data_IF_105007532113
#
_entry.id   IF_105007532113
#
_cell.length_a   1.000
_cell.length_b   1.000
_cell.length_c   1.000
_cell.angle_alpha   90.00
_cell.angle_beta   90.00
_cell.angle_gamma   90.00
#
_symmetry.space_group_name_H-M   'P 1'
#
loop_
_entity.id
_entity.type
_entity.pdbx_description
1 polymer ?
#
# COMPACT_ATOMS: atom_id res chain seq x y z
N UNK A 1 -63.91 5.92 -2.08
CA UNK A 1 -63.41 5.96 -3.96
C UNK A 1 -62.18 4.93 -4.18
N UNK A 2 -62.92 4.31 -5.02
CA UNK A 2 -62.48 2.89 -5.36
C UNK A 2 -61.12 2.55 -6.24
N UNK A 3 -60.20 1.85 -6.29
CA UNK A 3 -59.88 1.09 -7.32
C UNK A 3 -60.08 1.04 -8.46
N UNK A 4 -58.58 1.28 -9.66
CA UNK A 4 -58.47 0.10 -10.75
C UNK A 4 -57.08 0.34 -11.35
N UNK A 5 -56.71 -0.91 -11.79
CA UNK A 5 -55.92 -1.74 -12.45
C UNK A 5 -55.96 -1.68 -14.24
N UNK A 6 -54.80 -0.93 -14.91
CA UNK A 6 -54.69 -2.09 -15.92
C UNK A 6 -55.60 -2.98 -16.84
N UNK A 7 -55.64 -2.99 -17.93
CA UNK A 7 -54.68 -2.73 -19.63
C UNK A 7 -55.97 -2.49 -20.92
N UNK A 8 -55.32 -1.71 -21.80
CA UNK A 8 -55.45 -2.41 -23.03
C UNK A 8 -56.24 -1.86 -23.99
N UNK A 9 -55.48 -1.40 -25.36
CA UNK A 9 -56.18 -1.76 -26.65
C UNK A 9 -57.49 -1.01 -26.91
N UNK A 10 -57.40 0.12 -28.15
CA UNK A 10 -57.25 -0.01 -29.51
C UNK A 10 -57.50 1.28 -30.39
N UNK A 11 -56.83 1.16 -31.58
CA UNK A 11 -56.88 1.45 -33.01
C UNK A 11 -57.34 2.99 -33.22
N UNK A 12 -56.69 4.17 -33.77
CA UNK A 12 -57.31 4.53 -35.03
C UNK A 12 -55.96 4.03 -36.07
N UNK A 13 -57.04 3.81 -37.13
CA UNK A 13 -56.29 3.39 -38.41
C UNK A 13 -56.27 4.37 -39.57
N UNK A 14 -54.68 4.21 -39.99
CA UNK A 14 -54.28 5.52 -41.03
C UNK A 14 -54.01 4.09 -42.23
N UNK A 15 -54.52 3.45 -43.07
CA UNK A 15 -54.09 3.16 -44.35
C UNK A 15 -53.13 3.57 -45.54
N UNK A 16 -52.00 3.30 -45.79
CA UNK A 16 -51.71 3.68 -46.94
C UNK A 16 -50.06 2.67 -47.79
N UNK A 17 -49.83 1.72 -48.16
CA UNK A 17 -49.39 1.14 -49.01
C UNK A 17 -47.61 2.03 -48.92
N UNK A 18 -46.45 1.02 -48.97
CA UNK A 18 -46.11 0.07 -49.81
C UNK A 18 -45.00 -1.09 -49.28
N UNK A 19 -44.81 -1.76 -48.97
CA UNK A 19 -43.75 -3.26 -48.97
C UNK A 19 -42.96 -3.78 -50.06
N UNK A 20 -41.96 -3.04 -50.17
CA UNK A 20 -40.88 -4.01 -51.23
C UNK A 20 -39.50 -4.16 -50.39
N UNK A 21 -39.43 -5.26 -49.87
CA UNK A 21 -37.85 -5.90 -49.36
C UNK A 21 -37.07 -5.31 -48.83
N UNK A 22 -37.50 -5.50 -46.89
CA UNK A 22 -36.22 -5.21 -46.45
C UNK A 22 -35.44 -6.83 -45.89
N UNK A 23 -34.44 -6.62 -46.67
CA UNK A 23 -33.39 -7.68 -46.16
C UNK A 23 -32.91 -7.72 -44.93
N UNK A 24 -33.03 -9.62 -44.19
CA UNK A 24 -33.36 -9.54 -42.83
C UNK A 24 -31.35 -9.59 -42.50
N UNK A 25 -31.35 -7.79 -41.81
CA UNK A 25 -30.40 -7.62 -41.23
C UNK A 25 -29.96 -8.59 -39.90
N UNK A 26 -29.12 -9.85 -40.10
CA UNK A 26 -28.43 -10.36 -38.38
C UNK A 26 -28.73 -9.71 -37.53
N UNK A 27 -29.02 -10.36 -36.54
CA UNK A 27 -28.80 -10.23 -35.02
C UNK A 27 -27.34 -9.64 -35.22
N UNK A 28 -27.20 -8.58 -34.79
CA UNK A 28 -26.38 -7.77 -33.94
C UNK A 28 -26.46 -8.59 -32.65
N UNK A 29 -25.09 -9.30 -32.73
CA UNK A 29 -24.70 -9.48 -31.56
C UNK A 29 -24.77 -8.46 -30.66
N UNK A 30 -25.39 -8.01 -29.45
CA UNK A 30 -24.73 -6.87 -28.50
C UNK A 30 -23.51 -8.26 -27.69
N UNK A 31 -22.40 -7.49 -28.76
CA UNK A 31 -21.13 -7.30 -27.22
C UNK A 31 -21.34 -6.27 -26.45
N UNK A 32 -22.79 -6.21 -25.94
CA UNK A 32 -22.87 -5.75 -24.49
C UNK A 32 -21.39 -6.77 -23.85
N UNK A 33 -19.91 -6.37 -23.86
CA UNK A 33 -18.85 -6.44 -23.19
C UNK A 33 -19.16 -6.03 -21.96
N UNK A 34 -19.88 -6.73 -20.86
CA UNK A 34 -19.71 -6.45 -19.54
C UNK A 34 -18.10 -5.57 -19.08
N UNK A 35 -18.96 -4.06 -19.65
CA UNK A 35 -17.60 -3.30 -18.91
C UNK A 35 -17.07 -3.61 -17.56
N UNK A 36 -16.72 -4.89 -17.64
CA UNK A 36 -16.24 -5.12 -15.96
C UNK A 36 -15.58 -4.17 -15.54
N UNK A 37 -16.00 -3.13 -14.99
CA UNK A 37 -15.25 -2.17 -13.61
C UNK A 37 -14.07 -2.88 -13.81
N UNK A 38 -13.45 -2.20 -14.51
CA UNK A 38 -11.95 -3.21 -14.30
C UNK A 38 -11.07 -2.00 -13.44
N UNK A 39 -10.93 -1.73 -12.43
CA UNK A 39 -10.04 -1.24 -11.49
C UNK A 39 -8.54 -0.86 -11.96
N UNK A 40 -8.42 -0.23 -12.92
CA UNK A 40 -7.14 0.16 -13.31
C UNK A 40 -6.47 0.38 -12.14
N UNK A 41 -5.80 -0.23 -11.41
CA UNK A 41 -5.06 -0.37 -10.75
C UNK A 41 -3.71 0.54 -11.47
N UNK A 42 -4.02 2.05 -11.69
CA UNK A 42 -3.05 2.41 -12.07
C UNK A 42 -1.88 2.61 -11.48
N UNK A 43 -0.63 1.92 -12.93
CA UNK A 43 1.10 2.18 -11.70
C UNK A 43 1.87 3.12 -11.15
N UNK A 44 0.80 4.47 -11.12
CA UNK A 44 0.74 5.45 -10.28
C UNK A 44 0.40 5.18 -8.76
N UNK A 45 -0.86 4.94 -8.85
CA UNK A 45 -1.69 4.49 -7.10
C UNK A 45 -0.81 3.07 -6.49
N UNK A 46 -0.21 2.54 -7.13
CA UNK A 46 0.57 1.33 -7.13
C UNK A 46 1.98 1.95 -6.47
N UNK A 47 2.37 2.40 -7.58
CA UNK A 47 3.46 3.71 -6.65
C UNK A 47 3.47 4.19 -5.31
N UNK A 48 2.61 4.86 -5.44
CA UNK A 48 2.07 5.56 -4.39
C UNK A 48 2.34 4.77 -3.18
N UNK A 49 1.11 4.14 -3.09
CA UNK A 49 0.94 3.14 -1.94
C UNK A 49 2.31 2.53 -1.29
N UNK A 50 3.26 2.44 -2.56
CA UNK A 50 4.63 1.50 -2.17
C UNK A 50 5.64 2.64 -1.24
N UNK A 51 5.83 3.84 -1.99
CA UNK A 51 5.98 5.25 -1.23
C UNK A 51 5.50 5.21 0.50
N UNK A 52 4.37 5.29 0.41
CA UNK A 52 3.68 5.65 1.48
C UNK A 52 4.72 4.31 2.26
N UNK A 53 4.05 3.62 2.23
CA UNK A 53 4.19 1.77 2.83
C UNK A 53 5.49 2.25 3.62
N UNK A 54 6.40 2.66 2.34
CA UNK A 54 8.07 2.66 3.03
C UNK A 54 8.24 3.80 3.56
N UNK A 55 7.72 4.59 3.56
CA UNK A 55 7.61 5.75 4.10
C UNK A 55 7.56 5.58 5.95
N UNK A 56 6.30 5.25 5.89
CA UNK A 56 5.32 4.75 7.27
C UNK A 56 6.70 3.66 8.01
N UNK A 57 6.98 2.73 7.31
CA UNK A 57 8.64 1.93 7.87
C UNK A 57 9.20 2.24 8.26
N UNK A 58 10.25 3.73 7.94
CA UNK A 58 10.92 4.27 7.84
C UNK A 58 10.50 5.17 9.53
N UNK A 59 9.61 5.48 9.80
CA UNK A 59 9.03 6.08 10.79
C UNK A 59 9.22 5.11 11.97
N UNK A 60 8.32 3.79 11.81
CA UNK A 60 8.10 2.37 12.58
C UNK A 60 9.77 2.26 12.89
N UNK A 61 10.61 2.11 12.20
CA UNK A 61 11.92 1.87 12.32
C UNK A 61 12.53 2.49 13.80
N UNK A 62 12.62 4.17 13.15
CA UNK A 62 13.03 5.05 13.68
C UNK A 62 12.25 5.43 15.21
N UNK A 63 11.12 4.90 14.96
CA UNK A 63 10.00 4.88 16.22
C UNK A 63 10.32 3.82 17.90
N UNK A 64 10.62 2.57 16.84
CA UNK A 64 11.81 1.43 17.89
C UNK A 64 13.22 1.60 18.07
N UNK A 65 13.92 2.40 17.83
CA UNK A 65 15.30 2.57 17.73
C UNK A 65 15.45 3.78 19.41
N UNK A 66 14.13 4.86 18.93
CA UNK A 66 14.08 5.53 19.75
C UNK A 66 13.70 4.88 20.92
N UNK A 67 12.27 3.68 20.89
CA UNK A 67 12.11 3.74 22.19
C UNK A 67 13.07 2.38 22.80
N UNK A 68 13.51 1.94 22.44
CA UNK A 68 15.26 0.91 22.80
C UNK A 68 15.76 2.13 23.61
N UNK A 69 15.90 3.05 22.95
CA UNK A 69 17.32 4.59 23.47
C UNK A 69 16.71 5.00 24.87
N UNK A 70 14.74 4.71 24.79
CA UNK A 70 14.35 5.47 25.83
C UNK A 70 14.21 3.93 27.05
N UNK A 71 13.78 2.95 27.00
CA UNK A 71 14.17 1.68 27.72
C UNK A 71 15.28 1.66 28.43
N UNK A 72 16.72 2.34 27.77
CA UNK A 72 18.25 2.26 28.47
C UNK A 72 18.07 3.46 28.99
N UNK A 73 17.48 4.77 29.00
CA UNK A 73 17.20 5.88 29.74
C UNK A 73 16.12 5.63 30.20
N UNK A 74 15.47 5.15 31.14
CA UNK A 74 14.77 4.24 32.33
C UNK A 74 15.16 3.39 33.02
N UNK A 75 15.84 2.61 32.65
CA UNK A 75 16.73 1.91 33.51
C UNK A 75 17.27 2.53 34.39
N UNK A 76 18.85 3.47 33.36
CA UNK A 76 19.53 4.25 33.67
C UNK A 76 18.76 5.70 34.73
N UNK A 77 17.93 5.83 34.33
CA UNK A 77 16.98 7.27 35.57
C UNK A 77 16.57 6.30 36.79
N UNK A 78 16.05 5.05 36.70
CA UNK A 78 15.87 4.34 38.03
C UNK A 78 17.40 4.55 38.89
N UNK A 79 18.37 4.05 38.42
CA UNK A 79 19.52 3.88 39.04
C UNK A 79 20.39 4.68 39.87
N UNK A 80 19.98 6.13 39.06
CA UNK A 80 20.24 7.37 39.62
C UNK A 80 19.28 8.45 40.42
N UNK A 81 17.72 7.67 40.33
CA UNK A 81 17.14 8.40 41.47
C UNK A 81 17.25 7.69 42.57
N UNK A 82 17.50 6.15 42.67
CA UNK A 82 17.96 5.24 43.74
C UNK A 82 19.06 5.60 44.23
N UNK A 83 19.90 6.58 43.88
CA UNK A 83 21.62 7.08 44.37
C UNK A 83 21.33 7.97 44.89
N UNK A 84 20.27 8.83 44.51
CA UNK A 84 19.73 10.29 44.94
C UNK A 84 20.56 11.46 43.92
N UNK A 85 21.42 10.96 42.38
CA UNK A 85 22.11 11.69 41.99
C UNK A 85 21.39 12.20 40.87
N UNK A 86 20.96 13.77 41.72
CA UNK A 86 20.27 14.39 41.17
C UNK A 86 20.99 15.35 39.87
N UNK A 87 22.55 15.51 39.43
CA UNK A 87 22.75 16.13 38.37
C UNK A 87 22.70 15.32 37.48
N UNK A 88 22.89 13.55 37.44
CA UNK A 88 23.09 12.61 36.95
C UNK A 88 21.33 12.35 35.88
N UNK A 89 20.59 12.61 37.11
CA UNK A 89 19.12 12.80 36.64
C UNK A 89 18.52 14.02 35.32
N UNK A 90 19.24 14.83 35.91
CA UNK A 90 18.85 16.22 34.64
C UNK A 90 19.46 16.23 33.66
N UNK A 91 20.70 15.66 33.39
CA UNK A 91 21.67 15.78 32.41
C UNK A 91 21.02 14.51 31.43
N UNK A 92 21.04 12.95 32.45
CA UNK A 92 19.89 12.24 31.15
C UNK A 92 18.95 12.56 30.72
N UNK A 93 18.27 13.16 31.39
CA UNK A 93 16.84 13.79 30.71
C UNK A 93 16.95 14.65 29.68
N UNK A 94 17.62 15.78 30.11
CA UNK A 94 17.76 16.69 28.83
C UNK A 94 18.29 16.04 27.90
N UNK A 95 19.18 14.94 28.13
CA UNK A 95 20.34 14.69 26.97
C UNK A 95 19.40 13.56 25.74
N UNK A 96 18.19 13.08 26.60
CA UNK A 96 17.44 12.36 26.19
C UNK A 96 16.17 13.15 25.18
N UNK A 97 15.81 14.13 25.84
CA UNK A 97 14.75 14.86 25.61
C UNK A 97 15.26 16.13 24.11
N UNK A 98 16.46 16.39 24.25
CA UNK A 98 16.91 16.69 23.08
C UNK A 98 17.29 16.00 21.82
N UNK A 99 17.45 14.14 21.89
CA UNK A 99 17.24 13.77 21.13
C UNK A 99 15.99 13.26 20.03
N UNK A 100 15.21 13.39 21.37
CA UNK A 100 13.55 12.83 20.88
C UNK A 100 13.00 14.07 20.15
N UNK A 101 13.24 15.68 20.38
CA UNK A 101 13.22 16.61 20.02
C UNK A 101 13.92 16.75 18.60
N UNK A 102 14.77 16.59 18.03
CA UNK A 102 15.94 16.30 16.83
C UNK A 102 15.03 15.43 16.17
N UNK A 103 14.55 14.27 16.48
CA UNK A 103 13.91 13.43 15.51
C UNK A 103 12.47 13.94 15.39
N UNK A 104 12.36 14.57 15.88
CA UNK A 104 10.75 14.87 15.83
C UNK A 104 10.99 16.22 14.87
N UNK A 105 12.07 16.70 15.27
CA UNK A 105 12.11 17.83 14.36
C UNK A 105 12.37 17.80 12.46
N UNK A 106 12.92 16.86 12.52
CA UNK A 106 13.47 15.96 10.96
C UNK A 106 12.00 14.88 10.67
N UNK A 107 10.60 15.05 11.47
CA UNK A 107 10.04 14.36 10.81
C UNK A 107 9.62 13.10 11.10
N UNK A 108 9.98 12.72 12.10
CA UNK A 108 9.74 11.88 12.98
C UNK A 108 8.00 12.01 13.70
N UNK A 109 7.16 11.62 12.88
CA UNK A 109 5.61 12.55 13.77
C UNK A 109 5.18 11.24 14.53
N UNK A 110 5.50 10.18 14.50
CA UNK A 110 5.17 9.10 15.32
C UNK A 110 5.68 9.22 16.40
N UNK A 111 6.75 9.66 16.93
CA UNK A 111 7.72 10.08 18.65
C UNK A 111 6.60 10.89 19.10
N UNK A 112 5.94 12.02 18.35
CA UNK A 112 5.57 13.11 18.76
C UNK A 112 3.87 12.64 19.00
N UNK A 113 3.37 11.41 18.98
CA UNK A 113 2.23 10.57 19.15
C UNK A 113 1.45 10.86 18.40
N UNK A 114 2.15 11.31 17.14
CA UNK A 114 0.67 11.71 15.68
C UNK A 114 0.85 10.55 14.85
N UNK A 115 -0.46 9.98 14.67
CA UNK A 115 -1.05 8.98 13.75
C UNK A 115 -0.46 9.21 12.65
N UNK A 116 -0.29 8.07 11.69
CA UNK A 116 0.42 8.23 10.57
C UNK A 116 -0.77 7.21 9.57
N UNK A 117 -1.29 8.44 8.69
CA UNK A 117 -2.03 7.67 7.68
C UNK A 117 -0.99 7.40 6.73
N UNK A 118 -1.30 5.60 6.22
CA UNK A 118 -0.90 4.44 5.53
C UNK A 118 -1.62 4.37 4.30
N UNK A 119 -1.24 4.03 2.58
CA UNK A 119 -1.87 4.19 1.91
C UNK A 119 -1.80 2.79 1.59
N UNK A 120 -1.94 1.82 1.79
CA UNK A 120 -1.33 0.40 2.13
C UNK A 120 -1.53 -0.59 0.74
N UNK A 121 -2.65 0.06 0.38
CA UNK A 121 -3.28 -0.77 -0.77
C UNK A 121 -4.26 0.31 -1.84
N UNK A 122 -4.04 0.32 -3.24
CA UNK A 122 -4.42 1.40 -3.93
C UNK A 122 -6.07 1.31 -3.94
N UNK A 123 -6.82 1.88 -3.48
CA UNK A 123 -8.38 2.37 -3.30
C UNK A 123 -9.11 1.45 -2.34
N UNK A 124 -7.97 0.98 -1.17
CA UNK A 124 -8.75 1.09 -0.26
C UNK A 124 -8.68 2.28 0.83
N UNK A 125 -9.29 1.79 2.10
CA UNK A 125 -9.05 2.69 3.04
C UNK A 125 -7.48 2.90 3.84
N UNK A 126 -7.26 4.41 4.04
CA UNK A 126 -6.02 4.09 4.98
C UNK A 126 -5.84 3.14 5.88
N UNK A 127 -4.34 2.80 6.34
CA UNK A 127 -3.86 2.30 7.65
C UNK A 127 -3.36 2.90 8.00
N UNK A 128 -4.11 3.05 9.33
CA UNK A 128 -2.84 4.01 10.60
C UNK A 128 -2.40 3.16 11.45
N UNK A 129 -1.13 3.86 11.43
CA UNK A 129 -0.15 3.66 12.36
C UNK A 129 -0.48 4.51 13.79
N UNK A 130 -0.60 4.00 15.12
CA UNK A 130 -1.16 4.75 16.23
C UNK A 130 0.69 5.50 17.14
N UNK A 131 0.72 6.67 17.00
CA UNK A 131 1.67 7.43 17.50
C UNK A 131 2.01 7.27 18.59
N UNK A 132 3.44 6.96 18.91
CA UNK A 132 3.89 6.98 20.69
C UNK A 132 4.98 8.08 21.00
N UNK A 133 3.89 8.95 21.87
CA UNK A 133 4.61 9.62 22.13
C UNK A 133 5.46 9.51 23.29
N UNK A 134 7.04 9.83 23.13
CA UNK A 134 8.35 9.84 23.73
C UNK A 134 8.80 10.93 24.18
N UNK A 135 8.25 12.49 24.12
CA UNK A 135 8.55 13.41 24.59
C UNK A 135 8.44 12.93 26.33
N UNK A 136 9.31 13.96 27.12
CA UNK A 136 9.02 13.74 28.40
C UNK A 136 7.92 14.64 28.86
N UNK A 137 7.03 13.68 30.24
CA UNK A 137 5.98 14.08 30.58
C UNK A 137 4.77 13.83 29.58
N UNK A 138 4.70 13.25 28.20
CA UNK A 138 3.74 12.91 27.53
C UNK A 138 3.25 11.35 27.68
N UNK A 139 2.83 11.01 26.77
CA UNK A 139 1.01 9.28 27.15
C UNK A 139 2.50 8.70 27.62
N UNK A 140 3.25 7.90 26.86
CA UNK A 140 4.26 6.73 26.99
C UNK A 140 5.32 7.41 28.36
N UNK A 141 6.29 8.25 28.49
CA UNK A 141 7.13 8.74 29.29
C UNK A 141 6.73 9.80 29.78
N UNK A 142 5.54 9.12 31.05
CA UNK A 142 5.16 10.40 32.37
C UNK A 142 6.48 11.06 33.11
N UNK A 143 7.71 10.55 33.08
CA UNK A 143 8.45 11.58 33.53
C UNK A 143 8.90 12.94 33.13
N UNK A 144 8.48 14.13 33.59
CA UNK A 144 9.19 14.85 33.40
C UNK A 144 10.36 15.21 33.00
N UNK A 145 10.61 16.40 32.36
CA UNK A 145 12.13 17.13 32.11
C UNK A 145 12.49 17.84 33.32
N UNK A 146 12.06 17.82 34.33
CA UNK A 146 12.30 18.42 35.84
C UNK A 146 12.29 16.97 36.91
N UNK A 147 12.47 16.27 36.56
CA UNK A 147 11.79 14.64 37.13
C UNK A 147 13.10 14.67 38.81
N UNK A 148 12.46 14.72 39.84
CA UNK A 148 13.62 14.64 40.85
C UNK A 148 14.46 13.25 41.15
N UNK A 149 15.99 13.25 41.73
CA UNK A 149 15.89 12.19 41.67
C UNK A 149 15.64 11.37 43.51
N UNK A 150 13.82 10.80 43.12
CA UNK A 150 13.37 10.55 44.45
C UNK A 150 12.76 9.34 44.33
N UNK A 151 12.36 8.78 45.15
CA UNK A 151 11.00 7.51 44.83
C UNK A 151 10.05 7.51 43.89
N UNK A 152 9.51 9.08 43.74
CA UNK A 152 8.23 9.32 42.82
C UNK A 152 8.83 9.03 41.44
N UNK A 153 9.99 9.16 41.07
CA UNK A 153 10.58 9.29 39.89
C UNK A 153 10.80 7.71 39.64
N UNK A 154 11.01 7.08 40.81
CA UNK A 154 11.40 5.84 40.18
C UNK A 154 9.87 4.78 39.86
N UNK A 155 9.25 5.00 40.34
CA UNK A 155 7.96 4.74 39.82
C UNK A 155 7.25 5.11 38.74
N UNK A 156 7.59 6.64 38.75
CA UNK A 156 7.03 6.86 37.30
C UNK A 156 7.99 6.26 35.86
N UNK A 157 9.47 6.01 36.78
CA UNK A 157 10.05 5.97 35.25
C UNK A 157 9.44 3.84 34.96
N UNK A 158 9.20 3.13 36.45
CA UNK A 158 8.27 1.62 36.25
C UNK A 158 7.11 1.96 35.59
N UNK A 159 6.49 2.72 35.41
CA UNK A 159 4.71 3.04 34.54
C UNK A 159 5.47 3.35 33.29
N UNK A 160 6.33 4.44 33.18
CA UNK A 160 6.73 4.62 32.13
C UNK A 160 7.59 3.24 31.21
N UNK A 161 7.79 2.31 31.67
CA UNK A 161 8.36 1.05 30.96
C UNK A 161 7.34 0.36 31.17
N UNK A 162 6.22 0.14 31.64
CA UNK A 162 4.80 -0.75 30.94
C UNK A 162 4.31 -0.06 30.01
N UNK A 163 4.25 1.28 29.73
CA UNK A 163 3.05 1.81 28.52
C UNK A 163 4.31 1.66 27.22
N UNK A 164 5.74 2.15 27.42
CA UNK A 164 6.78 2.18 26.45
C UNK A 164 6.50 0.51 26.00
N UNK A 165 6.86 -0.49 26.64
CA UNK A 165 6.58 -1.71 26.00
C UNK A 165 5.15 -2.36 25.59
N UNK A 166 3.75 -1.43 26.03
CA UNK A 166 2.75 -1.81 25.38
C UNK A 166 2.64 -0.54 23.96
N UNK A 167 3.34 0.24 23.78
CA UNK A 167 3.47 0.65 22.58
C UNK A 167 4.15 0.39 21.67
N UNK A 168 5.49 -0.11 22.18
CA UNK A 168 6.10 -0.80 21.30
C UNK A 168 5.82 -2.51 20.64
N UNK A 169 4.60 -2.65 21.65
CA UNK A 169 3.82 -3.58 21.31
C UNK A 169 3.23 -3.83 19.91
N UNK A 170 1.79 -2.93 20.42
CA UNK A 170 1.38 -2.46 18.85
C UNK A 170 2.20 -1.97 17.48
N UNK A 171 3.54 -1.25 17.98
CA UNK A 171 4.52 -0.76 16.81
C UNK A 171 4.83 -1.55 16.00
N UNK A 172 5.29 -2.98 16.70
CA UNK A 172 5.60 -4.25 15.97
C UNK A 172 4.41 -4.49 15.28
N UNK A 173 3.27 -4.87 16.06
CA UNK A 173 2.47 -5.41 15.12
C UNK A 173 1.86 -4.79 13.91
N UNK A 174 2.01 -3.08 14.05
CA UNK A 174 1.83 -2.31 13.08
C UNK A 174 2.98 -2.71 11.39
N UNK A 175 4.13 -2.93 12.44
CA UNK A 175 5.17 -3.11 11.47
C UNK A 175 4.85 -4.02 10.24
N UNK A 176 4.64 -5.76 11.54
CA UNK A 176 4.10 -6.85 10.58
C UNK A 176 2.93 -6.82 9.56
N UNK A 177 1.95 -5.43 10.10
CA UNK A 177 1.06 -5.34 8.89
C UNK A 177 1.11 -4.67 7.56
N UNK A 178 2.20 -3.83 7.56
CA UNK A 178 2.80 -3.03 6.53
C UNK A 178 3.75 -4.41 5.57
N UNK A 179 4.22 -4.76 6.60
CA UNK A 179 4.96 -5.76 5.84
C UNK A 179 4.33 -7.06 4.80
N UNK A 180 2.95 -7.52 5.77
CA UNK A 180 2.52 -7.92 4.86
C UNK A 180 1.49 -7.36 3.48
N UNK A 181 1.17 -6.03 3.66
CA UNK A 181 1.12 -5.34 2.49
C UNK A 181 1.83 -5.27 1.58
N UNK A 182 3.57 -5.18 1.94
CA UNK A 182 4.40 -4.90 0.48
C UNK A 182 4.75 -6.38 0.41
N UNK A 183 4.28 -7.02 0.50
CA UNK A 183 4.54 -8.88 0.25
C UNK A 183 3.48 -8.88 -0.99
N UNK A 184 1.72 -8.42 -0.53
CA UNK A 184 0.84 -8.52 -1.59
C UNK A 184 0.92 -7.67 -2.35
N UNK A 185 2.09 -6.20 -2.54
CA UNK A 185 1.93 -5.76 -3.07
C UNK A 185 3.31 -6.16 -4.46
N UNK A 186 4.02 -6.62 -3.78
CA UNK A 186 4.99 -7.29 -4.51
C UNK A 186 4.74 -8.76 -5.62
N UNK A 187 3.60 -9.26 -4.76
CA UNK A 187 2.82 -10.41 -5.68
C UNK A 187 2.05 -9.89 -6.75
N UNK A 188 0.91 -8.51 -6.71
CA UNK A 188 0.36 -7.70 -7.26
C UNK A 188 0.82 -7.30 -8.49
N UNK A 189 2.46 -6.93 -8.19
CA UNK A 189 3.47 -6.53 -9.43
C UNK A 189 3.57 -7.28 -10.16
N UNK A 190 4.09 -8.83 -9.56
CA UNK A 190 4.74 -9.83 -10.40
C UNK A 190 3.29 -10.62 -11.27
N UNK A 191 2.14 -10.45 -11.28
CA UNK A 191 1.34 -11.19 -11.82
C UNK A 191 0.59 -9.90 -12.85
N UNK A 192 1.04 -8.80 -12.37
CA UNK A 192 0.42 -7.80 -13.69
C UNK A 192 1.52 -7.33 -14.44
N UNK A 193 3.06 -7.80 -14.85
CA UNK A 193 3.88 -7.90 -15.36
C UNK A 193 3.83 -9.48 -16.37
N UNK A 194 3.49 -10.49 -15.62
CA UNK A 194 3.26 -11.80 -16.01
C UNK A 194 2.23 -11.73 -17.44
N UNK A 195 1.03 -10.80 -17.13
CA UNK A 195 -0.02 -10.68 -18.09
C UNK A 195 0.66 -9.52 -19.08
N UNK A 196 1.34 -8.34 -19.06
CA UNK A 196 1.23 -7.79 -20.22
C UNK A 196 2.46 -8.05 -20.57
N UNK A 197 3.68 -9.04 -20.25
CA UNK A 197 4.53 -9.99 -21.13
C UNK A 197 4.02 -10.75 -21.85
N UNK A 198 2.74 -11.66 -21.21
CA UNK A 198 1.98 -12.73 -22.56
C UNK A 198 1.77 -12.10 -23.30
N UNK A 199 0.68 -10.97 -23.20
CA UNK A 199 0.06 -10.01 -24.38
C UNK A 199 0.86 -9.01 -25.34
N UNK A 200 2.06 -8.89 -25.04
CA UNK A 200 3.41 -8.39 -25.36
C UNK A 200 4.05 -9.72 -26.30
N UNK A 201 3.80 -10.84 -26.13
CA UNK A 201 4.33 -12.02 -27.13
C UNK A 201 3.87 -12.50 -27.58
N UNK A 202 2.27 -12.15 -27.67
CA UNK A 202 1.04 -12.44 -28.05
C UNK A 202 0.79 -11.45 -29.87
N UNK A 203 1.17 -9.99 -29.10
CA UNK A 203 1.21 -8.99 -30.31
C UNK A 203 2.48 -9.03 -31.51
N UNK A 204 3.44 -9.29 -30.40
CA UNK A 204 4.73 -9.63 -31.35
C UNK A 204 4.76 -11.11 -32.21
N UNK A 205 3.89 -12.23 -31.41
CA UNK A 205 3.49 -13.15 -32.61
C UNK A 205 2.82 -13.04 -33.73
N UNK A 206 1.82 -11.80 -33.18
CA UNK A 206 0.96 -11.34 -34.56
C UNK A 206 1.45 -11.10 -35.32
N UNK A 207 2.48 -10.01 -35.13
CA UNK A 207 3.29 -8.82 -36.04
C UNK A 207 4.12 -9.68 -36.73
N UNK A 208 4.66 -10.43 -36.35
CA UNK A 208 5.82 -11.43 -36.91
C UNK A 208 5.41 -12.32 -37.92
N UNK A 209 3.79 -13.13 -37.53
CA UNK A 209 3.04 -14.03 -38.35
C UNK A 209 1.85 -12.74 -39.64
N UNK A 210 1.88 -11.68 -39.33
CA UNK A 210 1.01 -10.54 -40.57
C UNK A 210 2.68 -10.37 -41.35
N UNK A 211 3.92 -9.68 -40.91
CA UNK A 211 5.12 -9.86 -41.39
C UNK A 211 5.55 -10.81 -42.10
N UNK A 212 5.21 -12.55 -42.25
CA UNK A 212 5.41 -13.48 -42.61
C UNK A 212 4.44 -13.87 -43.96
N UNK A 213 3.49 -13.43 -43.70
CA UNK A 213 1.88 -13.18 -44.69
C UNK A 213 2.04 -12.52 -45.46
N UNK A 214 2.67 -11.15 -45.14
CA UNK A 214 2.83 -9.54 -46.17
C UNK A 214 4.37 -9.45 -46.54
N UNK A 215 5.42 -10.42 -46.68
CA UNK A 215 6.24 -10.98 -46.89
C UNK A 215 5.97 -11.97 -48.07
N UNK A 216 5.05 -12.12 -48.24
CA UNK A 216 4.36 -13.28 -49.08
C UNK A 216 5.26 -14.74 -48.79
N UNK A 217 3.88 -15.57 -48.27
CA UNK A 217 3.82 -16.88 -47.98
C UNK A 217 4.59 -18.29 -49.23
N UNK A 218 4.75 -17.20 -50.21
CA UNK A 218 4.99 -17.47 -51.50
C UNK A 218 6.35 -18.14 -51.81
N UNK A 219 7.03 -17.29 -50.98
CA UNK A 219 8.56 -17.26 -51.59
C UNK A 219 9.52 -18.26 -50.65
N UNK A 220 9.20 -18.55 -49.12
CA UNK A 220 9.67 -19.66 -48.95
C UNK A 220 9.00 -21.39 -49.12
N UNK A 221 7.95 -21.10 -49.76
CA UNK A 221 7.59 -22.35 -50.89
C UNK A 221 8.72 -22.74 -51.77
N UNK A 222 8.87 -21.76 -52.37
CA UNK A 222 10.22 -22.01 -53.49
C UNK A 222 11.50 -21.76 -52.98
N UNK A 223 12.38 -21.74 -51.50
CA UNK A 223 12.81 -21.95 -51.31
C UNK A 223 13.66 -23.26 -50.77
N UNK A 224 14.36 -23.39 -51.69
CA UNK A 224 14.34 -24.96 -51.68
C UNK A 224 15.40 -25.59 -50.41
N UNK A 225 15.20 -27.08 -50.06
CA UNK A 225 15.58 -27.63 -49.22
C UNK A 225 17.37 -27.35 -48.23
N UNK A 226 17.72 -26.39 -49.39
CA UNK A 226 19.15 -26.18 -49.04
C UNK A 226 19.61 -25.58 -47.83
N UNK A 227 18.45 -24.66 -47.54
CA UNK A 227 19.06 -23.82 -46.67
C UNK A 227 18.85 -24.72 -45.20
N UNK A 228 18.02 -25.33 -44.95
CA UNK A 228 17.64 -26.38 -43.94
C UNK A 228 18.71 -27.47 -44.04
N UNK A 229 18.95 -27.81 -45.12
CA UNK A 229 20.15 -28.93 -44.97
C UNK A 229 21.73 -28.15 -43.97
N UNK A 230 21.97 -27.11 -44.67
CA UNK A 230 23.08 -26.14 -44.32
C UNK A 230 23.17 -26.32 -42.58
N UNK A 231 22.07 -26.04 -41.56
CA UNK A 231 21.92 -25.92 -40.96
C UNK A 231 21.47 -26.90 -39.74
N UNK A 232 21.77 -28.24 -40.33
CA UNK A 232 22.11 -29.46 -39.40
C UNK A 232 23.40 -30.45 -40.18
N UNK A 233 24.14 -29.61 -40.79
CA UNK A 233 25.54 -29.94 -40.72
C UNK A 233 26.50 -29.90 -40.08
N UNK A 234 26.90 -30.25 -38.55
CA UNK A 234 27.49 -29.71 -37.80
C UNK A 234 28.81 -30.93 -37.93
#
# INVERSE_FOLDING_TARGET
>A
MVSSIVPGASNNNTLGVDTRYSRPTQPQRRDDAVEGDKVELSSAALSGARESVRTAMAQVHEALAAGHDAQAMLVKLQALAKSGDKAGVTDLLSAFGQRVDAAIGRGAFVLAGQDVSVQAEPGAAETTIAGVDLRLGGDTLLVSADASADEATVQLAQKSMENLQAAMGNLVDSARALEAHQGFLGAAEAGARGDYDADGARLLALQVRQGLEAAGGVSIANAGPQAVLSLFRA
#
